data_IF_665161773550
#
_entry.id   IF_665161773550
#
_cell.length_a   1.000
_cell.length_b   1.000
_cell.length_c   1.000
_cell.angle_alpha   90.00
_cell.angle_beta   90.00
_cell.angle_gamma   90.00
#
_symmetry.space_group_name_H-M   'P 1'
#
loop_
_entity.id
_entity.type
_entity.pdbx_description
1 polymer ?
#
# COMPACT_ATOMS: atom_id res chain seq x y z
N UNK A 1 -6.05 12.87 1.57
CA UNK A 1 -5.10 13.42 0.23
C UNK A 1 -5.24 12.25 -0.17
N UNK A 2 -5.12 12.18 -1.81
CA UNK A 2 -4.71 10.64 -2.34
C UNK A 2 -2.96 10.65 -2.60
N UNK A 3 -2.95 9.38 -2.45
CA UNK A 3 -1.18 9.46 -2.94
C UNK A 3 -1.07 7.84 -3.34
N UNK A 4 -0.17 7.76 -4.07
CA UNK A 4 0.04 6.70 -5.02
C UNK A 4 1.65 6.08 -4.88
N UNK A 5 1.86 4.60 -4.43
CA UNK A 5 3.01 4.51 -4.13
C UNK A 5 3.42 3.21 -4.84
N UNK A 6 4.58 3.23 -5.49
CA UNK A 6 5.35 1.90 -6.34
C UNK A 6 5.20 0.85 -5.14
N UNK A 7 4.26 -1.00 -5.34
CA UNK A 7 4.93 -1.83 -4.39
C UNK A 7 5.44 -2.94 -5.49
N UNK A 8 6.59 -3.57 -4.69
CA UNK A 8 6.86 -4.51 -6.05
C UNK A 8 6.41 -5.95 -5.20
N UNK A 9 6.58 -7.06 -5.71
CA UNK A 9 6.65 -8.42 -4.81
C UNK A 9 5.00 -8.61 -5.11
N UNK A 10 3.80 -7.47 -5.58
CA UNK A 10 2.40 -8.47 -5.73
C UNK A 10 2.47 -8.79 -6.59
N UNK A 11 2.33 -10.53 -6.71
CA UNK A 11 1.68 -11.08 -8.09
C UNK A 11 0.53 -11.64 -7.46
N UNK A 12 -0.34 -11.59 -6.89
CA UNK A 12 -1.70 -12.00 -6.70
C UNK A 12 -2.52 -11.41 -6.04
N UNK A 13 -3.99 -11.50 -6.17
CA UNK A 13 -5.04 -10.83 -5.32
C UNK A 13 -4.59 -11.23 -3.45
N UNK A 14 -3.95 -12.24 -3.74
CA UNK A 14 -3.82 -12.37 -1.98
C UNK A 14 -3.00 -11.17 -1.62
N UNK A 15 -2.08 -10.98 -2.41
CA UNK A 15 -1.14 -9.78 -1.99
C UNK A 15 -1.76 -8.47 -1.85
N UNK A 16 -2.41 -8.21 -2.72
CA UNK A 16 -2.71 -7.39 -2.93
C UNK A 16 -4.24 -6.84 -1.62
N UNK A 17 -4.51 -8.45 -1.03
CA UNK A 17 -5.48 -7.78 0.36
C UNK A 17 -4.74 -8.04 1.52
N UNK A 18 -3.49 -8.61 1.10
CA UNK A 18 -2.62 -8.77 2.08
C UNK A 18 -1.89 -7.01 2.51
N UNK A 19 -1.51 -6.30 1.32
CA UNK A 19 -1.13 -5.20 1.29
C UNK A 19 -2.85 -3.88 2.13
N UNK A 20 -3.28 -4.11 1.66
CA UNK A 20 -4.59 -3.23 1.83
C UNK A 20 -4.85 -3.17 3.51
N UNK A 21 -4.94 -4.77 4.22
CA UNK A 21 -4.84 -5.01 5.88
C UNK A 21 -3.62 -4.28 6.10
N UNK A 22 -2.73 -4.61 5.57
CA UNK A 22 -1.90 -3.85 7.02
C UNK A 22 -1.56 -2.53 6.68
N UNK A 23 -1.76 -1.75 5.74
CA UNK A 23 -2.42 -0.14 5.63
C UNK A 23 -3.16 -0.03 6.60
N UNK A 24 -4.35 -0.77 6.20
CA UNK A 24 -5.30 -0.23 6.91
C UNK A 24 -5.65 -0.49 8.39
N UNK A 25 -4.40 -1.44 8.61
CA UNK A 25 -4.08 -2.03 10.53
C UNK A 25 -3.02 -0.18 11.24
N UNK A 26 -2.51 -0.55 10.05
CA UNK A 26 -1.64 1.03 10.73
C UNK A 26 -2.08 2.42 10.20
N UNK A 27 -3.31 2.72 9.29
CA UNK A 27 -3.91 3.89 9.57
C UNK A 27 -5.26 3.33 9.19
N UNK A 28 -5.87 3.54 10.72
CA UNK A 28 -7.67 3.48 10.47
C UNK A 28 -8.19 4.50 10.06
N UNK A 29 -9.42 3.77 8.93
CA UNK A 29 -10.07 4.54 8.29
C UNK A 29 -9.60 5.41 6.69
N UNK A 30 -8.48 4.64 6.31
CA UNK A 30 -7.40 4.72 5.15
C UNK A 30 -8.33 4.06 3.60
N UNK A 31 -8.45 4.70 2.70
CA UNK A 31 -9.04 4.20 1.59
C UNK A 31 -8.28 3.68 0.83
N UNK A 32 -8.05 2.40 0.34
CA UNK A 32 -6.71 1.83 -0.10
C UNK A 32 -6.83 0.89 -1.59
N UNK A 33 -6.43 1.53 -2.72
CA UNK A 33 -6.60 0.24 -3.92
C UNK A 33 -5.33 -0.32 -4.61
N UNK A 34 -5.56 -1.47 -4.92
CA UNK A 34 -4.41 -1.74 -5.40
C UNK A 34 -4.66 -2.49 -6.95
N UNK A 35 -3.64 -2.12 -7.56
CA UNK A 35 -3.39 -1.64 -8.99
C UNK A 35 -2.05 -2.83 -9.32
N UNK A 36 -2.96 -4.24 -9.51
CA UNK A 36 -1.57 -5.04 -9.72
C UNK A 36 -0.78 -5.11 -11.13
N UNK A 37 -1.22 -4.89 -12.02
CA UNK A 37 -0.73 -4.26 -12.95
C UNK A 37 0.43 -3.54 -13.45
N UNK A 38 0.11 -2.58 -12.89
CA UNK A 38 1.29 -1.06 -12.68
C UNK A 38 1.78 -1.81 -11.41
N UNK A 39 1.80 -2.31 -10.48
CA UNK A 39 2.58 -2.45 -9.39
C UNK A 39 2.21 -1.18 -8.40
N UNK A 40 1.12 -0.50 -8.45
CA UNK A 40 0.48 0.34 -7.44
C UNK A 40 -0.70 0.49 -6.54
N UNK A 41 -0.12 0.96 -5.53
CA UNK A 41 -1.18 1.47 -4.04
C UNK A 41 -1.47 2.97 -4.01
N UNK A 42 -3.20 2.71 -4.31
CA UNK A 42 -3.32 4.10 -3.92
C UNK A 42 -4.00 3.95 -2.65
N UNK A 43 -3.46 5.08 -1.41
CA UNK A 43 -4.15 5.55 -0.05
C UNK A 43 -5.00 7.02 -0.20
N UNK A 44 -5.82 6.70 0.01
CA UNK A 44 -6.71 7.94 0.74
C UNK A 44 -6.91 8.47 2.00
N UNK A 45 -6.69 9.76 2.40
CA UNK A 45 -7.10 9.82 3.84
C UNK A 45 -6.00 9.97 4.50
N UNK A 46 -4.80 10.24 3.96
CA UNK A 46 -3.74 9.93 4.96
C UNK A 46 -2.76 10.77 4.81
N UNK A 47 -2.04 11.48 5.61
CA UNK A 47 -0.39 12.58 5.44
C UNK A 47 0.91 11.81 5.65
N UNK A 48 0.67 10.95 6.13
CA UNK A 48 2.01 10.10 6.53
C UNK A 48 2.46 8.78 5.70
N UNK A 49 3.28 9.33 4.81
CA UNK A 49 4.45 8.17 3.61
C UNK A 49 4.88 7.41 4.53
N UNK A 50 5.18 7.53 5.63
CA UNK A 50 6.13 6.62 6.34
C UNK A 50 5.01 5.31 6.98
N UNK A 51 4.17 5.62 7.45
CA UNK A 51 3.18 4.76 7.74
C UNK A 51 2.70 3.60 6.72
N UNK A 52 2.46 4.36 5.88
CA UNK A 52 2.49 3.74 4.82
C UNK A 52 3.66 2.41 4.15
N UNK A 53 4.79 3.19 4.42
CA UNK A 53 5.92 2.48 3.54
C UNK A 53 6.13 1.48 4.31
N UNK A 54 6.06 1.90 5.99
CA UNK A 54 6.03 0.59 7.03
C UNK A 54 5.14 -0.63 7.13
N UNK A 55 3.99 -0.21 6.91
CA UNK A 55 2.74 -1.03 6.58
C UNK A 55 2.96 -1.84 5.79
N UNK A 56 3.73 -1.27 4.19
CA UNK A 56 4.15 -2.51 3.17
C UNK A 56 5.53 -3.29 3.47
N UNK A 57 6.58 -2.78 4.15
CA UNK A 57 7.74 -3.69 4.58
C UNK A 57 7.16 -4.62 5.44
N UNK A 58 6.22 -4.64 6.55
CA UNK A 58 6.35 -5.19 7.75
C UNK A 58 4.72 -6.26 6.98
N UNK A 59 4.31 -5.93 6.02
CA UNK A 59 3.28 -7.09 5.28
C UNK A 59 4.84 -8.25 4.52
N UNK A 60 5.63 -7.44 4.09
CA UNK A 60 6.93 -8.81 3.28
C UNK A 60 6.84 -8.36 1.67
N UNK A 61 6.56 -7.24 1.60
CA UNK A 61 6.22 -6.31 0.29
C UNK A 61 7.61 -5.43 0.40
N UNK A 62 8.06 -5.21 -0.95
CA UNK A 62 9.42 -3.91 -1.64
C UNK A 62 8.83 -2.84 -1.74
N UNK A 63 8.42 -1.76 -1.10
CA UNK A 63 8.21 0.04 -1.31
C UNK A 63 9.09 0.34 -2.02
N UNK A 64 8.72 0.64 -3.35
CA UNK A 64 9.84 1.34 -4.70
C UNK A 64 9.89 2.58 -4.31
N UNK A 65 9.04 3.69 -3.43
CA UNK A 65 8.76 4.78 -3.41
C UNK A 65 7.33 5.25 -3.93
N UNK A 66 7.19 6.71 -4.33
CA UNK A 66 6.12 7.32 -4.88
C UNK A 66 6.15 6.80 -5.86
N UNK A 67 4.54 7.15 -6.52
CA UNK A 67 4.47 6.02 -8.34
C UNK A 67 4.49 7.77 -8.59
#
# INVERSE_FOLDING_TARGET
MTKTYSVLGMTCDGCATAVTRAIQSSVPGAAVRVNLEANHVTVEGIDDDHAVEQAIIDAGFEYAGPA
#
